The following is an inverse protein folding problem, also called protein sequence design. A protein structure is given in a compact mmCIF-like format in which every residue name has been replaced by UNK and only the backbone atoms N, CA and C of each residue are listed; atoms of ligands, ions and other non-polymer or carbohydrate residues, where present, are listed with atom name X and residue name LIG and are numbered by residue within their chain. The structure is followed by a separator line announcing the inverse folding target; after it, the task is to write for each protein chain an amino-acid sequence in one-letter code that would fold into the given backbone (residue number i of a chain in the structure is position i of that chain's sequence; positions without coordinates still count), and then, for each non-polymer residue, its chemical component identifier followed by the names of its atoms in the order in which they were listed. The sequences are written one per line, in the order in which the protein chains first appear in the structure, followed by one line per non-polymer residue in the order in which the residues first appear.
data_IF_401047821094
#
_entry.id   IF_401047821094
#
_cell.length_a   1.000
_cell.length_b   1.000
_cell.length_c   1.000
_cell.angle_alpha   90.00
_cell.angle_beta   90.00
_cell.angle_gamma   90.00
#
_symmetry.space_group_name_H-M   'P 1'
#
loop_
_entity.id
_entity.type
_entity.pdbx_description
1 polymer ?
#
# COMPACT_ATOMS: atom_id res chain seq x y z
N UNK A 1 -9.87 -0.58 -15.84
CA UNK A 1 -8.84 -0.23 -15.67
C UNK A 1 -8.10 -1.21 -14.56
N UNK A 2 -6.87 -1.54 -14.52
CA UNK A 2 -6.47 -2.28 -13.88
C UNK A 2 -6.13 -2.09 -12.39
N UNK A 3 -6.53 -2.65 -11.19
CA UNK A 3 -6.22 -1.90 -10.31
C UNK A 3 -5.36 -2.00 -9.39
N UNK A 4 -4.83 -0.36 -9.09
CA UNK A 4 -3.14 -0.20 -8.75
C UNK A 4 -3.20 0.52 -7.49
N UNK A 5 -2.84 -0.79 -6.65
CA UNK A 5 -2.38 -0.48 -5.23
C UNK A 5 -1.35 0.17 -5.14
N UNK A 6 -0.41 0.48 -4.27
CA UNK A 6 0.43 1.73 -3.26
C UNK A 6 1.74 0.63 -3.92
N UNK A 7 1.25 -0.71 -4.11
CA UNK A 7 2.57 -1.83 -4.17
C UNK A 7 3.09 -1.42 -5.94
N UNK A 8 1.84 -1.47 -6.94
CA UNK A 8 1.89 -1.06 -8.06
C UNK A 8 2.20 0.22 -8.56
N UNK A 9 2.13 1.39 -7.67
CA UNK A 9 2.26 2.19 -7.93
C UNK A 9 3.77 2.72 -8.24
N UNK A 10 4.02 1.99 -7.04
CA UNK A 10 5.70 2.04 -6.81
C UNK A 10 6.64 1.45 -7.49
N UNK A 11 6.03 0.06 -8.31
CA UNK A 11 7.02 -0.06 -9.20
C UNK A 11 6.53 0.61 -10.84
N UNK A 12 5.31 1.15 -10.77
CA UNK A 12 5.16 1.69 -12.30
C UNK A 12 6.22 3.00 -11.93
N UNK A 13 6.46 3.55 -11.09
CA UNK A 13 7.65 4.81 -10.57
C UNK A 13 8.82 3.99 -10.87
N UNK A 14 9.21 3.30 -10.66
CA UNK A 14 10.40 2.35 -10.59
C UNK A 14 10.75 2.07 -11.91
N UNK A 15 9.80 1.68 -12.48
CA UNK A 15 9.99 1.98 -14.66
C UNK A 15 9.98 3.11 -14.93
N UNK A 16 9.25 3.75 -14.48
CA UNK A 16 9.92 5.77 -15.14
C UNK A 16 10.80 6.01 -14.73
N UNK A 17 11.51 5.99 -14.13
CA UNK A 17 12.08 6.66 -13.43
C UNK A 17 13.91 5.43 -13.26
N UNK A 18 14.29 4.31 -13.51
CA UNK A 18 15.08 3.58 -13.98
C UNK A 18 15.34 3.65 -15.50
N UNK A 19 16.50 3.60 -16.02
CA UNK A 19 17.15 2.99 -17.28
C UNK A 19 16.40 1.43 -17.69
N UNK A 20 15.02 1.36 -18.63
CA UNK A 20 14.75 0.37 -18.98
C UNK A 20 15.58 -1.13 -19.18
N UNK A 21 16.59 -0.64 -19.77
CA UNK A 21 17.94 -2.08 -20.24
C UNK A 21 18.55 -2.31 -18.96
N UNK A 22 18.73 -1.10 -18.06
CA UNK A 22 19.40 -2.08 -16.57
C UNK A 22 17.82 -2.89 -15.63
N UNK A 23 17.07 -2.61 -15.98
CA UNK A 23 15.99 -3.32 -15.45
C UNK A 23 15.52 -4.34 -16.17
N UNK A 24 16.31 -4.79 -17.53
CA UNK A 24 15.92 -5.87 -17.84
C UNK A 24 16.79 -7.12 -17.23
N UNK A 25 17.52 -6.37 -16.79
CA UNK A 25 18.94 -7.10 -15.89
C UNK A 25 17.72 -7.98 -14.62
N UNK A 26 17.03 -7.90 -14.28
CA UNK A 26 16.12 -7.94 -12.87
C UNK A 26 15.14 -8.85 -13.15
N UNK A 27 15.02 -9.93 -12.60
CA UNK A 27 13.40 -10.47 -12.40
C UNK A 27 12.92 -9.74 -10.72
N UNK A 28 11.93 -8.99 -10.91
CA UNK A 28 11.10 -8.22 -9.71
C UNK A 28 9.87 -8.91 -9.48
N UNK A 29 9.61 -9.89 -8.68
CA UNK A 29 8.69 -10.23 -7.87
C UNK A 29 8.03 -9.21 -6.69
N UNK A 30 6.57 -8.76 -6.71
CA UNK A 30 6.12 -8.10 -5.43
C UNK A 30 5.40 -8.45 -4.47
N UNK A 31 5.89 -8.60 -3.45
CA UNK A 31 5.01 -8.79 -2.60
C UNK A 31 5.05 -10.42 -2.13
N UNK A 32 4.40 -10.91 -3.03
CA UNK A 32 3.92 -12.46 -3.06
C UNK A 32 4.99 -13.42 -3.85
N UNK A 33 5.76 -14.55 -2.99
CA UNK A 33 6.60 -15.39 -3.72
C UNK A 33 6.06 -15.95 -4.99
N UNK A 34 6.36 -16.19 -6.02
CA UNK A 34 6.16 -17.12 -6.90
C UNK A 34 4.93 -16.29 -7.81
N UNK A 35 5.05 -14.93 -7.99
CA UNK A 35 3.99 -14.40 -8.60
C UNK A 35 4.78 -13.82 -9.96
N UNK A 36 5.96 -13.86 -10.16
CA UNK A 36 6.61 -13.85 -11.50
C UNK A 36 7.42 -15.38 -10.99
N UNK A 37 7.58 -15.61 -13.03
CA UNK A 37 8.89 -17.03 -12.35
C UNK A 37 10.07 -16.33 -12.44
N UNK A 38 11.13 -17.13 -11.72
CA UNK A 38 12.44 -16.82 -11.75
C UNK A 38 13.59 -17.10 -12.97
N UNK A 39 14.21 -16.26 -13.11
CA UNK A 39 14.89 -16.46 -14.51
C UNK A 39 16.39 -16.81 -14.47
N UNK A 40 16.50 -17.72 -14.64
CA UNK A 40 17.94 -18.00 -14.55
C UNK A 40 19.08 -17.39 -15.38
N UNK A 41 18.71 -16.14 -16.06
CA UNK A 41 19.71 -15.28 -16.57
C UNK A 41 19.43 -13.93 -15.84
N UNK A 42 18.64 -13.71 -14.51
CA UNK A 42 18.27 -12.14 -14.70
C UNK A 42 18.67 -12.27 -12.77
N UNK A 43 18.92 -11.40 -12.18
CA UNK A 43 18.69 -11.06 -10.54
C UNK A 43 17.56 -11.18 -10.32
N UNK A 44 17.03 -12.45 -9.54
CA UNK A 44 15.47 -12.39 -8.93
C UNK A 44 15.65 -11.62 -7.95
N UNK A 45 14.48 -10.54 -7.54
CA UNK A 45 14.37 -9.42 -6.33
C UNK A 45 12.67 -9.61 -5.96
N UNK A 46 12.82 -10.20 -4.57
CA UNK A 46 11.52 -10.34 -3.88
C UNK A 46 11.17 -9.16 -3.55
N UNK A 47 10.41 -8.29 -3.95
CA UNK A 47 10.38 -6.54 -3.39
C UNK A 47 8.95 -6.62 -2.43
N UNK A 48 9.26 -6.66 -1.04
CA UNK A 48 8.61 -7.19 0.07
C UNK A 48 8.09 -5.80 0.26
N UNK A 49 6.30 -5.32 0.34
CA UNK A 49 5.22 -4.56 0.80
C UNK A 49 4.83 -4.54 1.64
N UNK A 50 4.56 -6.01 2.26
CA UNK A 50 3.43 -6.39 3.15
C UNK A 50 4.33 -6.51 4.79
N UNK A 51 3.50 -6.39 5.27
CA UNK A 51 4.14 -7.29 7.44
C UNK A 51 3.93 -8.91 7.13
N UNK A 52 5.02 -9.43 7.64
CA UNK A 52 5.29 -10.41 8.00
C UNK A 52 4.16 -11.53 8.25
N UNK A 53 3.44 -10.91 9.17
CA UNK A 53 2.11 -11.54 9.71
C UNK A 53 1.33 -12.32 8.29
N UNK A 54 1.21 -11.71 6.88
CA UNK A 54 0.20 -12.12 6.12
C UNK A 54 0.36 -13.79 5.86
N UNK A 55 -0.81 -14.58 6.10
CA UNK A 55 -0.83 -15.78 5.57
C UNK A 55 -0.13 -16.88 4.27
N UNK A 56 -0.25 -15.94 3.32
CA UNK A 56 -0.50 -16.47 2.14
C UNK A 56 0.98 -16.42 2.02
N UNK A 57 2.25 -16.06 2.22
CA UNK A 57 3.57 -16.52 1.91
C UNK A 57 4.58 -16.83 3.23
N UNK A 58 4.07 -17.20 4.10
CA UNK A 58 4.84 -17.35 5.56
C UNK A 58 5.39 -18.81 5.26
N UNK A 59 4.62 -19.69 4.91
CA UNK A 59 5.36 -21.06 4.31
C UNK A 59 6.54 -20.96 3.34
N UNK A 60 6.27 -20.00 2.23
CA UNK A 60 7.93 -19.64 1.64
C UNK A 60 8.56 -19.42 2.55
N UNK A 61 8.40 -17.86 3.40
CA UNK A 61 9.54 -17.54 4.28
C UNK A 61 10.06 -18.49 5.75
N UNK A 62 9.46 -19.84 6.07
CA UNK A 62 9.65 -20.54 6.80
C UNK A 62 10.69 -21.81 6.60
N UNK A 63 10.54 -21.38 5.12
CA UNK A 63 11.67 -22.37 4.51
C UNK A 63 12.09 -22.06 3.64
N UNK A 64 13.75 -22.06 4.47
CA UNK A 64 15.28 -22.19 4.35
C UNK A 64 15.52 -22.35 2.80
N UNK A 65 15.10 -23.71 2.79
CA UNK A 65 15.77 -23.74 1.13
C UNK A 65 14.86 -22.82 0.13
N UNK A 66 13.38 -22.46 -0.08
CA UNK A 66 12.98 -21.50 -0.29
C UNK A 66 13.92 -20.12 -0.64
N UNK A 67 14.10 -19.64 0.29
CA UNK A 67 14.86 -18.70 0.46
C UNK A 67 16.09 -18.58 0.01
N UNK A 68 16.65 -19.40 -1.13
CA UNK A 68 17.87 -19.16 -1.95
C UNK A 68 17.25 -19.17 -3.04
N UNK A 69 16.09 -19.13 -3.16
CA UNK A 69 15.12 -18.88 -4.60
C UNK A 69 15.55 -17.30 -5.34
N UNK A 70 15.53 -16.54 -4.28
CA UNK A 70 15.67 -15.06 -4.87
C UNK A 70 16.92 -14.72 -4.31
N UNK A 71 17.89 -13.82 -5.41
CA UNK A 71 19.31 -13.18 -4.93
C UNK A 71 18.79 -12.31 -4.08
N UNK A 72 17.86 -11.20 -4.03
CA UNK A 72 17.97 -10.21 -2.91
C UNK A 72 16.38 -10.27 -2.41
N UNK A 73 15.95 -9.95 -1.28
CA UNK A 73 14.82 -9.17 -0.86
C UNK A 73 14.92 -7.83 -0.63
N UNK A 74 13.93 -7.33 -1.28
CA UNK A 74 13.97 -5.67 -0.62
C UNK A 74 13.09 -5.37 -0.02
N UNK A 75 12.78 -4.11 0.58
CA UNK A 75 12.24 -3.87 2.29
C UNK A 75 11.65 -2.44 1.79
N UNK A 76 10.62 -1.83 2.25
CA UNK A 76 10.05 -0.85 1.98
C UNK A 76 10.63 0.37 3.28
N UNK A 77 11.27 -0.48 4.48
CA UNK A 77 11.66 0.64 5.47
C UNK A 77 12.72 -0.46 6.30
N UNK A 78 13.13 -0.52 7.12
CA UNK A 78 14.18 -0.44 8.40
C UNK A 78 13.31 -1.55 9.13
N UNK A 79 12.26 -0.88 9.99
CA UNK A 79 11.46 -1.58 10.45
C UNK A 79 10.65 -2.58 9.77
N UNK A 80 10.28 -2.99 8.44
CA UNK A 80 9.65 -4.21 7.38
C UNK A 80 10.82 -5.11 7.81
N UNK A 81 12.31 -4.68 7.01
CA UNK A 81 12.70 -5.53 7.40
C UNK A 81 13.35 -6.30 8.78
N UNK A 82 13.56 -5.39 9.53
CA UNK A 82 13.54 -5.94 10.91
C UNK A 82 12.19 -7.18 11.27
N UNK A 83 11.06 -7.01 11.38
CA UNK A 83 10.21 -7.35 11.59
C UNK A 83 10.12 -9.02 10.48
N UNK A 84 10.86 -8.91 9.22
CA UNK A 84 11.02 -10.34 8.46
C UNK A 84 12.31 -10.68 9.32
N UNK A 85 13.41 -10.28 9.55
CA UNK A 85 14.31 -10.75 10.28
C UNK A 85 14.34 -11.72 11.30
N UNK A 86 13.24 -10.68 12.12
CA UNK A 86 13.02 -11.84 13.52
C UNK A 86 12.14 -12.90 13.58
N UNK A 87 11.16 -12.59 12.42
CA UNK A 87 10.50 -13.51 12.11
C UNK A 87 10.63 -15.09 11.06
N UNK A 88 11.35 -15.06 10.76
CA UNK A 88 12.00 -16.09 9.70
C UNK A 88 13.29 -16.05 9.29
N UNK A 89 14.15 -15.85 9.89
CA UNK A 89 15.78 -15.55 9.75
C UNK A 89 16.18 -15.55 8.84
N UNK A 90 15.96 -14.08 8.19
CA UNK A 90 16.40 -13.93 6.53
C UNK A 90 17.69 -14.11 6.85
N UNK A 91 18.93 -13.98 5.46
CA UNK A 91 20.12 -14.02 5.27
C UNK A 91 20.18 -12.58 5.05
N UNK A 92 21.40 -11.77 6.05
CA UNK A 92 20.83 -10.66 6.05
C UNK A 92 21.82 -10.10 4.62
N UNK A 93 22.79 -10.55 4.51
CA UNK A 93 24.10 -9.91 3.25
C UNK A 93 23.01 -10.12 1.57
N UNK A 94 21.31 -10.81 2.11
CA UNK A 94 20.64 -10.57 0.64
C UNK A 94 19.15 -9.51 1.10
N UNK A 95 19.74 -9.13 1.91
CA UNK A 95 18.64 -8.08 2.54
C UNK A 95 18.89 -6.45 2.52
N UNK A 96 18.34 -5.60 1.20
CA UNK A 96 18.34 -4.28 1.07
C UNK A 96 17.06 -3.32 1.87
N UNK A 97 17.46 -2.20 2.17
CA UNK A 97 16.41 -1.48 2.15
C UNK A 97 16.15 -0.11 1.18
N UNK A 98 15.33 -0.24 0.71
CA UNK A 98 14.92 0.80 -0.41
C UNK A 98 13.72 1.01 0.12
N UNK A 99 13.24 2.89 0.58
CA UNK A 99 12.50 3.44 0.81
C UNK A 99 11.94 3.98 -0.50
N UNK A 100 10.20 3.95 0.08
CA UNK A 100 9.32 4.25 -0.88
C UNK A 100 9.64 6.03 -1.77
N UNK A 101 9.92 5.42 -2.92
CA UNK A 101 9.47 7.30 -3.60
C UNK A 101 8.35 7.70 -3.78
N UNK A 102 8.47 9.23 -3.68
CA UNK A 102 7.34 9.46 -4.31
C UNK A 102 7.83 10.88 -5.70
N UNK A 103 6.58 11.36 -6.35
CA UNK A 103 6.33 12.15 -7.29
C UNK A 103 7.07 13.92 -6.43
N UNK A 104 8.17 14.63 -6.96
CA UNK A 104 8.20 15.62 -6.93
C UNK A 104 6.49 16.85 -6.54
N UNK A 105 6.20 16.97 -5.70
CA UNK A 105 5.26 17.62 -5.07
C UNK A 105 5.39 19.52 -4.78
N UNK A 106 4.81 19.76 -5.56
CA UNK A 106 4.54 21.55 -5.35
C UNK A 106 4.00 22.24 -3.64
N UNK A 107 5.04 21.97 -3.55
CA UNK A 107 4.83 22.54 -1.94
C UNK A 107 3.58 24.07 -2.01
N UNK A 108 2.74 23.74 -1.23
CA UNK A 108 1.63 24.96 -1.18
C UNK A 108 2.56 25.57 -0.05
N UNK A 109 2.01 26.86 -0.57
CA UNK A 109 2.54 28.38 0.28
C UNK A 109 2.30 27.98 1.71
N UNK A 110 3.11 27.51 2.79
CA UNK A 110 2.47 27.60 4.08
C UNK A 110 1.93 28.82 4.87
N UNK A 111 1.80 30.42 4.14
CA UNK A 111 1.28 31.37 4.67
C UNK A 111 -0.36 31.66 3.91
N UNK A 112 -0.97 30.34 3.23
CA UNK A 112 -2.27 30.20 2.78
C UNK A 112 -2.73 29.79 4.11
N UNK A 113 -3.01 30.91 5.11
CA UNK A 113 -4.20 30.15 5.89
C UNK A 113 -5.65 29.92 5.40
N UNK A 114 -5.93 28.43 5.86
CA UNK A 114 -7.53 28.35 5.04
C UNK A 114 -7.98 28.35 6.72
N UNK A 115 -9.56 29.09 6.40
CA UNK A 115 -10.54 29.02 7.29
C UNK A 115 -10.56 27.98 7.90
N UNK A 116 -10.55 26.64 7.36
CA UNK A 116 -10.84 25.29 7.93
C UNK A 116 -10.10 24.27 7.21
N UNK A 117 -9.66 23.42 8.08
CA UNK A 117 -8.89 22.29 8.00
C UNK A 117 -9.67 21.26 7.66
N UNK A 118 -9.21 20.92 6.40
CA UNK A 118 -9.53 19.88 5.16
C UNK A 118 -8.72 18.27 6.15
N UNK A 119 -9.35 17.64 6.55
CA UNK A 119 -8.79 16.16 6.25
C UNK A 119 -9.61 15.65 5.10
N UNK A 120 -8.70 14.16 4.55
CA UNK A 120 -8.66 13.23 3.46
C UNK A 120 -8.76 11.46 4.38
N UNK A 121 -9.73 11.12 3.74
CA UNK A 121 -9.84 10.04 3.84
C UNK A 121 -10.13 8.93 2.79
N UNK A 122 -8.42 8.37 2.23
CA UNK A 122 -8.52 7.41 0.50
C UNK A 122 -8.41 6.29 1.11
N UNK A 123 -8.35 5.51 1.84
CA UNK A 123 -8.04 4.32 1.96
C UNK A 123 -9.35 3.33 2.03
N UNK A 124 -9.51 1.92 1.66
CA UNK A 124 -10.44 0.81 1.84
C UNK A 124 -11.04 0.95 2.94
N UNK A 125 -12.93 0.90 3.12
CA UNK A 125 -13.58 0.94 4.49
C UNK A 125 -13.46 0.32 5.36
N UNK A 126 -12.47 -0.73 5.40
CA UNK A 126 -12.40 -1.65 6.73
C UNK A 126 -11.15 -1.16 7.18
N UNK A 127 -10.20 -0.32 6.62
CA UNK A 127 -9.19 0.74 6.98
C UNK A 127 -9.46 1.59 8.36
N UNK A 128 -10.75 1.70 9.28
CA UNK A 128 -10.70 2.50 9.89
C UNK A 128 -11.59 3.54 9.58
N UNK A 129 -12.22 3.38 8.51
CA UNK A 129 -13.66 4.58 8.17
C UNK A 129 -14.93 4.33 9.00
N UNK A 130 -15.50 3.94 10.05
CA UNK A 130 -16.25 3.42 10.61
C UNK A 130 -15.82 4.52 12.05
N UNK A 131 -14.36 3.86 12.32
CA UNK A 131 -13.60 4.51 13.03
C UNK A 131 -13.65 6.47 13.12
N UNK A 132 -13.45 6.53 12.53
CA UNK A 132 -12.77 8.22 11.57
C UNK A 132 -14.81 9.24 11.95
N UNK A 133 -15.87 7.96 10.96
CA UNK A 133 -16.63 8.49 10.79
C UNK A 133 -17.18 9.36 12.49
N UNK A 134 -17.48 7.85 13.32
CA UNK A 134 -17.47 8.36 14.82
C UNK A 134 -16.84 9.55 15.33
N UNK A 135 -15.63 9.86 15.09
CA UNK A 135 -14.79 10.75 15.95
C UNK A 135 -15.32 12.29 15.02
N UNK A 136 -15.29 12.33 13.49
CA UNK A 136 -16.63 13.15 12.96
C UNK A 136 -17.45 13.57 13.78
N UNK A 137 -18.47 12.92 13.85
CA UNK A 137 -19.80 13.01 14.14
C UNK A 137 -20.08 13.69 15.94
N UNK A 138 -18.50 13.69 16.51
CA UNK A 138 -18.15 13.48 18.13
C UNK A 138 -17.64 15.43 17.94
N UNK A 139 -17.09 15.96 16.54
CA UNK A 139 -16.72 17.25 16.56
C UNK A 139 -17.65 17.87 15.72
N UNK A 140 -17.84 18.69 17.13
CA UNK A 140 -18.71 20.38 17.24
C UNK A 140 -18.39 21.09 16.05
N UNK A 141 -16.45 21.30 15.81
CA UNK A 141 -16.10 22.34 15.63
C UNK A 141 -16.17 22.62 14.27
N UNK A 142 -17.02 23.70 13.16
CA UNK A 142 -17.24 23.70 12.11
C UNK A 142 -16.42 24.01 11.13
N UNK A 143 -15.26 24.18 11.37
CA UNK A 143 -14.26 24.68 10.88
C UNK A 143 -13.32 23.29 10.53
N UNK A 144 -13.55 21.70 10.66
CA UNK A 144 -13.22 20.98 10.52
C UNK A 144 -14.10 19.98 9.56
N UNK A 145 -13.45 19.19 8.10
CA UNK A 145 -14.12 19.10 7.19
C UNK A 145 -13.49 17.56 6.91
N UNK A 146 -14.02 16.73 6.36
CA UNK A 146 -13.79 15.54 5.91
C UNK A 146 -14.28 15.36 4.56
N UNK A 147 -13.15 14.92 4.08
CA UNK A 147 -13.37 14.34 2.54
C UNK A 147 -12.82 13.37 2.38
N UNK A 148 -14.39 12.16 1.99
CA UNK A 148 -13.94 10.39 1.94
C UNK A 148 -14.35 10.02 0.94
N UNK A 149 -12.94 9.62 -0.09
CA UNK A 149 -12.73 8.71 -0.69
C UNK A 149 -12.51 7.53 -0.64
N UNK A 150 -13.71 6.67 -0.67
CA UNK A 150 -13.59 5.41 0.07
C UNK A 150 -14.45 4.32 -1.07
N UNK A 151 -14.14 3.39 -1.51
CA UNK A 151 -14.62 2.39 -2.06
C UNK A 151 -13.54 0.85 -2.19
N UNK A 152 -14.30 -0.34 -2.65
CA UNK A 152 -13.84 -1.37 -2.87
C UNK A 152 -13.25 -1.62 -4.31
N UNK A 153 -13.78 -0.55 -5.26
CA UNK A 153 -13.13 -0.55 -6.42
C UNK A 153 -11.78 -0.73 -6.80
N UNK A 154 -11.18 0.02 -5.95
CA UNK A 154 -9.39 -0.07 -6.39
C UNK A 154 -9.30 -1.65 -6.46
N UNK A 155 -9.85 -2.80 -6.05
CA UNK A 155 -9.78 -3.93 -6.32
C UNK A 155 -10.49 -4.82 -7.39
N UNK A 156 -11.06 -3.82 -8.47
CA UNK A 156 -11.91 -4.10 -9.34
C UNK A 156 -12.96 -4.43 -9.20
N UNK A 157 -13.74 -4.48 -10.63
CA UNK A 157 -15.57 -4.41 -10.43
C UNK A 157 -15.47 -5.44 -9.86
N UNK A 158 -15.36 -6.83 -9.96
CA UNK A 158 -15.93 -8.27 -9.28
C UNK A 158 -15.59 -8.09 -7.90
N UNK A 159 -14.75 -7.85 -7.46
CA UNK A 159 -14.10 -7.30 -5.90
C UNK A 159 -15.35 -6.76 -5.50
N UNK A 160 -15.78 -5.66 -6.00
CA UNK A 160 -16.73 -4.49 -5.93
C UNK A 160 -18.07 -5.33 -5.89
N UNK A 161 -18.83 -5.93 -6.48
CA UNK A 161 -19.63 -6.37 -7.01
C UNK A 161 -20.09 -7.51 -5.52
N UNK A 162 -19.21 -7.76 -5.33
CA UNK A 162 -19.06 -8.90 -4.07
C UNK A 162 -18.64 -8.39 -2.37
N UNK A 163 -18.22 -7.14 -2.51
CA UNK A 163 -17.87 -6.69 -1.13
C UNK A 163 -18.73 -5.50 -0.81
N UNK A 164 -18.67 -4.43 -1.96
CA UNK A 164 -18.73 -3.08 -1.84
C UNK A 164 -20.13 -2.91 -1.43
N UNK A 165 -21.52 -3.91 -1.01
CA UNK A 165 -22.79 -4.11 -0.44
C UNK A 165 -22.55 -3.63 1.16
N UNK A 166 -21.53 -4.42 1.72
CA UNK A 166 -21.56 -4.90 3.14
C UNK A 166 -20.92 -3.83 4.00
N UNK A 167 -20.59 -2.18 3.28
CA UNK A 167 -20.42 -1.18 3.36
C UNK A 167 -20.90 0.24 3.07
N UNK A 168 -22.18 -0.41 2.68
CA UNK A 168 -23.46 0.43 2.16
C UNK A 168 -23.92 1.66 3.88
N UNK A 169 -24.04 0.99 4.62
CA UNK A 169 -24.21 1.56 5.59
C UNK A 169 -23.54 3.02 6.04
N UNK A 170 -22.21 2.28 6.04
CA UNK A 170 -21.02 2.58 6.55
C UNK A 170 -20.69 4.72 5.30
N UNK A 171 -21.34 4.09 4.49
CA UNK A 171 -21.14 5.02 3.36
C UNK A 171 -22.46 6.35 3.25
N UNK A 172 -23.64 5.40 3.60
CA UNK A 172 -24.63 6.29 3.84
C UNK A 172 -24.84 7.23 5.11
N UNK A 173 -24.38 6.92 6.34
CA UNK A 173 -23.53 7.51 7.59
C UNK A 173 -22.62 8.43 7.15
N UNK A 174 -21.44 8.05 6.65
CA UNK A 174 -20.97 9.39 5.99
C UNK A 174 -21.80 10.55 5.36
N UNK A 175 -22.48 10.63 4.01
CA UNK A 175 -23.55 11.29 3.42
C UNK A 175 -24.47 11.90 4.41
N UNK A 176 -24.51 11.44 5.79
CA UNK A 176 -25.24 12.27 6.26
C UNK A 176 -24.67 13.35 7.54
N UNK A 177 -23.32 13.09 7.73
CA UNK A 177 -22.84 13.48 8.59
C UNK A 177 -22.85 14.93 7.94
N UNK A 178 -22.87 16.69 8.43
CA UNK A 178 -22.91 17.80 8.09
C UNK A 178 -21.42 18.13 7.45
N UNK A 179 -20.18 17.78 8.01
CA UNK A 179 -18.72 18.13 8.17
C UNK A 179 -18.23 16.93 7.61
N UNK A 180 -18.95 16.00 6.98
CA UNK A 180 -18.04 15.00 5.92
C UNK A 180 -18.68 14.96 4.38
N UNK A 181 -17.78 15.03 3.32
CA UNK A 181 -17.80 15.00 1.95
C UNK A 181 -17.80 13.37 1.19
N UNK A 182 -18.62 12.72 1.22
CA UNK A 182 -18.69 11.80 0.30
C UNK A 182 -18.57 11.51 -0.74
N UNK A 183 -17.55 11.40 -1.71
CA UNK A 183 -17.39 11.63 -2.99
C UNK A 183 -17.23 10.33 -3.98
#
# INVERSE_FOLDING_TARGET
MKPLGGTELQYEFLKQHVDSNLLENFSICLSVPGRVPLSANKINILWQKMAPDQPHFQEFYKDQERLKEYDYYVFNSHWNYEQFRKTFKLPHERCVVIKNGIQNLKLRDPKQKKDKIKLIYHPTPWRGLSVLLGAMQLIKNTNIELDVYSSTKIYGSDFEKDNDSQYQALYDQAKLLPNVNYI
#
